data_IF_637508776834
#
_entry.id   IF_637508776834
#
_cell.length_a   1.000
_cell.length_b   1.000
_cell.length_c   1.000
_cell.angle_alpha   90.00
_cell.angle_beta   90.00
_cell.angle_gamma   90.00
#
_symmetry.space_group_name_H-M   'P 1'
#
loop_
_entity.id
_entity.type
_entity.pdbx_description
1 polymer ?
#
# COMPACT_ATOMS: atom_id res chain seq x y z
N UNK A 1 7.21 -11.58 2.29
CA UNK A 1 5.92 -10.10 2.16
C UNK A 1 6.00 -9.49 1.01
N UNK A 2 5.26 -9.21 0.44
CA UNK A 2 5.36 -8.26 -0.69
C UNK A 2 5.87 -6.81 -0.95
N UNK A 3 5.19 -6.11 0.23
CA UNK A 3 5.09 -4.85 0.72
C UNK A 3 5.12 -4.66 1.77
N UNK A 4 5.82 -3.79 2.59
CA UNK A 4 5.94 -3.13 4.05
C UNK A 4 5.54 -1.40 4.10
N UNK A 5 4.83 -1.17 4.91
CA UNK A 5 4.38 0.19 5.39
C UNK A 5 5.27 0.73 5.88
N UNK A 6 5.42 1.86 5.01
CA UNK A 6 6.23 2.71 5.88
C UNK A 6 6.17 4.00 6.54
N UNK A 7 7.25 4.89 7.52
CA UNK A 7 6.72 5.42 8.27
C UNK A 7 5.85 7.04 7.52
N UNK A 8 5.80 7.33 6.35
CA UNK A 8 5.28 8.62 5.45
C UNK A 8 4.15 7.87 5.47
N UNK A 9 2.84 9.18 6.31
CA UNK A 9 1.87 8.65 6.75
C UNK A 9 0.68 9.77 6.03
N UNK A 10 -0.60 9.50 5.71
CA UNK A 10 -1.56 10.67 5.44
C UNK A 10 -2.76 10.26 6.61
N UNK A 11 -3.29 11.63 6.64
CA UNK A 11 -5.08 11.26 7.38
C UNK A 11 -6.08 12.01 6.53
N UNK A 12 -6.79 10.83 6.45
CA UNK A 12 -8.10 11.07 5.84
C UNK A 12 -9.27 10.48 6.51
N UNK A 13 -9.99 11.24 6.65
CA UNK A 13 -11.17 11.38 7.51
C UNK A 13 -11.00 11.03 9.15
N UNK A 14 -9.79 10.88 9.42
CA UNK A 14 -9.51 10.03 10.79
C UNK A 14 -9.17 9.51 10.58
N UNK A 15 -8.47 8.96 9.82
CA UNK A 15 -7.59 7.90 9.59
C UNK A 15 -6.45 7.99 9.25
N UNK A 16 -5.68 6.63 9.43
CA UNK A 16 -4.29 7.82 9.02
C UNK A 16 -3.92 6.48 8.15
N UNK A 17 -3.17 6.85 7.38
CA UNK A 17 -3.46 5.55 6.28
C UNK A 17 -1.50 5.84 6.09
N UNK A 18 -0.34 4.70 5.51
CA UNK A 18 0.67 4.59 5.46
C UNK A 18 1.22 4.14 4.19
N UNK A 19 2.19 5.25 3.47
CA UNK A 19 2.76 4.71 2.48
C UNK A 19 3.48 2.93 2.06
N UNK A 20 3.09 2.66 1.20
CA UNK A 20 3.62 1.25 1.18
C UNK A 20 4.89 1.25 0.02
N UNK A 21 5.93 0.08 0.47
CA UNK A 21 7.11 0.11 -0.40
C UNK A 21 7.34 -1.48 -0.40
N UNK A 22 7.51 -1.66 -1.73
CA UNK A 22 7.54 -3.27 -2.39
C UNK A 22 9.22 -3.61 -1.65
N UNK A 23 9.12 -4.62 -1.55
CA UNK A 23 10.03 -5.59 0.05
C UNK A 23 10.66 -6.09 -1.17
N UNK A 24 9.87 -6.95 -2.57
CA UNK A 24 10.06 -7.44 -4.03
C UNK A 24 9.98 -7.46 -4.78
N UNK A 25 9.85 -7.66 -6.03
CA UNK A 25 9.47 -7.18 -7.58
C UNK A 25 8.44 -8.48 -8.06
N UNK A 26 7.72 -7.79 -8.66
CA UNK A 26 6.45 -8.19 -9.05
C UNK A 26 5.39 -7.31 -10.09
N UNK A 27 4.65 -8.28 -10.96
CA UNK A 27 3.86 -6.98 -12.17
C UNK A 27 5.04 -6.04 -12.95
N UNK A 28 4.85 -4.89 -12.68
CA UNK A 28 5.42 -3.87 -13.41
C UNK A 28 6.02 -2.51 -11.91
N UNK A 29 6.23 -3.72 -10.49
CA UNK A 29 6.61 -3.02 -9.93
C UNK A 29 7.74 -3.93 -9.38
N UNK A 30 8.69 -3.00 -8.53
CA UNK A 30 10.30 -3.20 -8.77
C UNK A 30 10.42 -3.06 -7.06
N UNK A 31 11.30 -3.94 -6.61
CA UNK A 31 11.86 -3.55 -5.28
C UNK A 31 12.59 -2.38 -5.15
N UNK A 32 11.92 -2.30 -4.03
CA UNK A 32 12.25 -0.48 -3.47
C UNK A 32 11.12 0.46 -3.81
N UNK A 33 10.39 0.69 -5.12
CA UNK A 33 9.24 1.33 -5.49
C UNK A 33 7.79 1.84 -4.07
N UNK A 34 7.89 3.06 -4.31
CA UNK A 34 6.65 3.00 -3.14
C UNK A 34 5.57 3.22 -3.95
N UNK A 35 4.49 2.80 -2.96
CA UNK A 35 3.42 2.92 -4.01
C UNK A 35 2.24 3.76 -3.21
N UNK A 36 0.76 3.85 -3.00
CA UNK A 36 -0.18 4.56 -2.56
C UNK A 36 -0.10 4.31 -1.20
N UNK A 37 -0.99 4.53 -0.71
CA UNK A 37 -1.14 4.47 0.83
C UNK A 37 -2.56 3.57 1.27
N UNK A 38 -1.95 2.81 2.44
CA UNK A 38 -3.18 1.83 2.96
C UNK A 38 -3.49 2.12 4.20
N UNK A 39 -4.29 1.73 5.04
CA UNK A 39 -4.69 1.45 6.30
C UNK A 39 -4.01 0.87 7.72
N UNK A 40 -4.15 -0.39 6.63
CA UNK A 40 -3.48 -1.48 7.24
C UNK A 40 -3.14 -2.60 5.96
N UNK A 41 -2.48 -4.11 6.39
CA UNK A 41 -1.85 -4.68 5.23
C UNK A 41 -3.05 -5.47 5.12
N UNK A 42 -4.36 -5.50 5.67
CA UNK A 42 -5.61 -6.06 5.20
C UNK A 42 -5.99 -5.39 3.62
N UNK A 43 -5.55 -4.04 3.39
CA UNK A 43 -6.45 -3.68 2.75
C UNK A 43 -5.92 -4.03 1.32
N UNK A 44 -4.90 -4.43 0.95
CA UNK A 44 -3.82 -4.69 -0.39
C UNK A 44 -2.86 -6.24 0.35
N UNK A 45 -3.75 -7.30 -0.97
CA UNK A 45 -3.19 -8.58 -0.75
C UNK A 45 -1.31 -8.80 -0.86
N UNK A 46 -1.05 -9.51 -0.36
CA UNK A 46 0.60 -9.76 -0.36
C UNK A 46 0.57 -10.71 -1.73
N UNK A 47 -0.41 -11.47 -2.45
CA UNK A 47 -0.17 -12.32 -2.98
C UNK A 47 -0.95 -11.64 -4.50
N UNK A 48 -0.20 -12.02 -5.61
CA UNK A 48 -0.37 -11.63 -6.68
C UNK A 48 0.02 -10.30 -7.21
N UNK A 49 -0.02 -9.53 -7.93
CA UNK A 49 0.53 -8.51 -9.11
C UNK A 49 -0.41 -7.01 -8.52
N UNK A 50 -1.48 -7.56 -7.37
CA UNK A 50 -2.15 -5.85 -7.29
C UNK A 50 -1.40 -4.93 -6.31
N UNK A 51 -1.64 -3.77 -6.64
CA UNK A 51 -0.82 -2.88 -6.14
C UNK A 51 -1.32 -1.31 -5.99
N UNK A 52 -0.97 -0.44 -4.97
CA UNK A 52 -1.73 0.42 -4.80
C UNK A 52 -0.85 1.47 -5.59
N UNK A 53 -0.98 2.20 -6.92
CA UNK A 53 0.16 3.24 -7.09
C UNK A 53 -0.01 4.41 -6.93
N UNK A 54 0.97 5.06 -7.01
CA UNK A 54 1.15 6.81 -7.10
C UNK A 54 0.23 6.97 -5.42
N UNK A 55 0.01 8.15 -5.46
CA UNK A 55 -1.09 8.82 -4.94
C UNK A 55 -2.49 8.20 -4.30
N UNK A 56 -3.07 7.15 -4.82
CA UNK A 56 -4.62 6.32 -4.48
C UNK A 56 -4.18 5.85 -2.90
N UNK A 57 -5.29 5.62 -2.51
CA UNK A 57 -5.45 5.32 -1.18
C UNK A 57 -6.21 4.28 -0.94
N UNK A 58 -6.00 3.87 0.15
CA UNK A 58 -7.13 2.58 0.36
C UNK A 58 -7.49 2.61 1.85
N UNK A 59 -9.11 3.17 2.40
CA UNK A 59 -8.89 2.60 3.92
C UNK A 59 -9.89 1.76 3.99
N UNK A 60 -10.30 1.95 5.39
CA UNK A 60 -11.24 1.26 5.69
C UNK A 60 -11.63 -0.09 4.68
N UNK A 61 -12.19 -0.42 5.20
CA UNK A 61 -12.17 -1.26 4.86
C UNK A 61 -12.94 -1.64 3.38
N UNK A 62 -11.95 -1.15 2.78
CA UNK A 62 -12.10 -1.04 2.17
C UNK A 62 -12.04 -2.31 0.95
N UNK A 63 -12.24 -2.80 0.97
CA UNK A 63 -12.03 -3.47 0.74
C UNK A 63 -11.83 -3.27 -0.58
N UNK A 64 -11.38 -3.18 -1.36
CA UNK A 64 -11.26 -3.03 -2.22
C UNK A 64 -11.04 -3.94 -2.72
#
# INVERSE_FOLDING_TARGET
MKYMLTTETIAVDGHTLYRISAVKSFGDVIAGDEGGFIECEGNLSHEGDSWVYGNAWVXXXXXX
#
